data_IF_070957936571
#
_entry.id   IF_070957936571
#
_cell.length_a   1.000
_cell.length_b   1.000
_cell.length_c   1.000
_cell.angle_alpha   90.00
_cell.angle_beta   90.00
_cell.angle_gamma   90.00
#
_symmetry.space_group_name_H-M   'P 1'
#
loop_
_entity.id
_entity.type
_entity.pdbx_description
1 polymer ?
#
# COMPACT_ATOMS: atom_id res chain seq x y z
N UNK A 1 -0.07 6.45 -17.07
CA UNK A 1 -0.80 5.25 -17.50
C UNK A 1 -0.60 3.85 -17.11
N UNK A 2 -1.23 2.64 -17.32
CA UNK A 2 -1.63 1.34 -16.51
C UNK A 2 0.00 0.99 -16.21
N UNK A 3 0.81 0.81 -17.30
CA UNK A 3 1.85 0.34 -17.09
C UNK A 3 2.91 1.33 -15.91
N UNK A 4 2.52 2.44 -15.66
CA UNK A 4 3.31 3.12 -14.55
C UNK A 4 2.52 2.48 -13.57
N UNK A 5 1.54 2.30 -13.32
CA UNK A 5 0.83 2.23 -12.32
C UNK A 5 1.27 0.70 -11.92
N UNK A 6 1.53 -0.17 -12.37
CA UNK A 6 1.92 -1.29 -12.33
C UNK A 6 3.33 -1.47 -11.89
N UNK A 7 4.19 -0.65 -12.43
CA UNK A 7 5.27 -0.38 -12.17
C UNK A 7 5.50 0.28 -10.34
N UNK A 8 4.84 1.09 -10.40
CA UNK A 8 4.83 1.39 -8.79
C UNK A 8 4.09 0.70 -7.81
N UNK A 9 3.39 -0.19 -7.99
CA UNK A 9 2.60 -1.06 -7.21
C UNK A 9 3.84 -1.92 -6.83
N UNK A 10 4.59 -2.62 -8.19
CA UNK A 10 5.68 -3.54 -8.41
C UNK A 10 6.74 -2.77 -7.13
N UNK A 11 6.90 -1.63 -6.98
CA UNK A 11 8.07 -0.90 -6.47
C UNK A 11 7.82 -0.81 -4.90
N UNK A 12 6.23 -0.58 -4.82
CA UNK A 12 5.64 -0.45 -3.36
C UNK A 12 5.42 -1.44 -2.69
N UNK A 13 5.04 -3.00 -3.36
CA UNK A 13 5.45 -4.54 -2.67
C UNK A 13 6.44 -4.41 -2.02
N UNK A 14 7.49 -4.80 -3.38
CA UNK A 14 8.94 -4.71 -2.37
C UNK A 14 9.43 -3.65 -1.35
N UNK A 15 8.89 -2.58 -1.10
CA UNK A 15 8.87 -1.57 -0.09
C UNK A 15 8.68 -2.38 0.88
N UNK A 16 7.42 -2.75 1.09
CA UNK A 16 6.23 -3.35 1.90
C UNK A 16 7.18 -4.53 2.85
N UNK A 17 7.71 -5.40 1.57
CA UNK A 17 8.40 -6.44 1.99
C UNK A 17 9.58 -6.65 2.76
N UNK A 18 10.35 -4.77 2.46
CA UNK A 18 11.52 -4.79 3.11
C UNK A 18 11.51 -4.07 4.80
N UNK A 19 10.17 -3.17 4.72
CA UNK A 19 10.20 -2.09 5.71
C UNK A 19 8.46 -2.32 6.05
N UNK A 20 7.24 -3.13 6.10
CA UNK A 20 5.83 -2.95 6.18
C UNK A 20 5.52 -1.45 6.19
N UNK A 21 6.27 -0.68 7.58
CA UNK A 21 5.92 0.64 7.96
C UNK A 21 6.65 1.54 7.81
N UNK A 22 7.80 1.41 7.01
CA UNK A 22 8.59 2.89 6.85
C UNK A 22 8.99 2.52 5.00
N UNK A 23 9.18 3.59 4.56
CA UNK A 23 9.72 3.19 3.24
C UNK A 23 8.62 4.42 2.10
N UNK A 24 8.84 4.28 0.92
CA UNK A 24 8.44 5.39 -0.30
C UNK A 24 7.22 5.09 -0.10
N UNK A 25 6.37 5.75 -0.93
CA UNK A 25 4.79 5.95 -0.96
C UNK A 25 4.22 6.28 0.50
N UNK A 26 4.41 7.24 0.98
CA UNK A 26 3.96 7.52 2.56
C UNK A 26 3.48 6.86 3.18
N UNK A 27 3.89 5.54 3.58
CA UNK A 27 3.00 4.73 4.50
C UNK A 27 2.58 5.22 5.84
N UNK A 28 1.15 4.89 5.85
CA UNK A 28 0.48 5.61 7.39
C UNK A 28 -0.48 4.49 7.74
N UNK A 29 -0.60 4.57 8.69
CA UNK A 29 -2.21 3.51 9.43
C UNK A 29 -3.54 4.17 9.18
N UNK A 30 -4.21 3.07 9.13
CA UNK A 30 -5.43 3.78 8.90
C UNK A 30 -6.41 3.47 9.98
N UNK A 31 -7.52 4.28 10.28
CA UNK A 31 -8.53 4.38 11.09
C UNK A 31 -9.80 3.45 11.33
N UNK A 32 -10.48 3.56 11.82
CA UNK A 32 -11.71 3.06 12.24
C UNK A 32 -12.33 2.44 11.76
N UNK A 33 -12.83 1.69 10.49
CA UNK A 33 -13.22 0.76 10.00
C UNK A 33 -12.19 -0.23 9.63
N UNK A 34 -10.88 0.36 9.52
CA UNK A 34 -10.01 0.09 8.48
C UNK A 34 -8.14 0.16 9.48
N UNK A 35 -8.64 0.00 10.73
CA UNK A 35 -7.99 -0.09 11.67
C UNK A 35 -6.80 -1.47 11.47
N UNK A 36 -5.88 -1.48 11.60
CA UNK A 36 -4.86 -2.88 11.31
C UNK A 36 -4.28 -2.76 9.86
N UNK A 37 -5.17 -2.16 8.83
CA UNK A 37 -4.79 -1.58 7.78
C UNK A 37 -3.72 -1.01 7.18
N UNK A 38 -2.76 -0.79 6.40
CA UNK A 38 -1.92 0.30 5.93
C UNK A 38 -1.88 0.98 4.73
N UNK A 39 -2.05 2.01 4.13
CA UNK A 39 -1.43 2.37 3.02
C UNK A 39 -0.20 2.97 2.09
N UNK A 40 -0.33 2.76 1.15
CA UNK A 40 1.02 3.77 0.67
C UNK A 40 -0.04 4.46 -0.69
N UNK A 41 0.58 5.72 -1.37
CA UNK A 41 0.04 6.30 -2.04
C UNK A 41 1.35 5.55 -3.87
N UNK A 42 0.15 5.07 -4.43
CA UNK A 42 0.67 4.69 -5.73
C UNK A 42 1.09 5.93 -6.50
N UNK A 43 -0.11 6.80 -6.50
CA UNK A 43 0.26 8.22 -7.26
C UNK A 43 -0.42 8.95 -6.57
N UNK A 44 -1.10 10.24 -6.75
CA UNK A 44 -1.53 11.25 -6.28
C UNK A 44 -3.10 11.29 -6.07
N UNK A 45 -4.10 10.19 -6.91
CA UNK A 45 -5.13 9.54 -6.65
C UNK A 45 -5.05 8.39 -6.35
N UNK A 46 -4.33 7.25 -6.56
CA UNK A 46 -4.58 5.76 -6.22
C UNK A 46 -3.90 5.62 -5.50
N UNK A 47 -4.57 4.97 -3.92
CA UNK A 47 -3.48 3.92 -3.16
C UNK A 47 -3.48 2.61 -2.93
N UNK A 48 -2.51 2.02 -2.36
CA UNK A 48 -2.53 0.71 -1.73
C UNK A 48 -2.86 0.56 -0.66
N UNK A 49 -3.77 -0.17 -0.51
CA UNK A 49 -3.93 -0.50 1.25
C UNK A 49 -3.95 -2.22 1.29
N UNK A 50 -3.29 -2.51 2.04
CA UNK A 50 -2.55 -3.48 2.83
C UNK A 50 -2.77 -3.90 4.63
N UNK A 51 -2.31 -5.65 4.73
CA UNK A 51 -2.13 -5.24 5.72
C UNK A 51 -0.65 -6.45 5.84
N UNK A 52 -0.56 -6.51 7.01
CA UNK A 52 0.63 -7.85 7.38
C UNK A 52 0.07 -8.75 8.30
N UNK A 53 0.12 -9.99 7.86
CA UNK A 53 -0.46 -11.52 8.34
C UNK A 53 0.61 -12.66 8.35
N UNK A 54 1.28 -12.81 9.53
CA UNK A 54 2.40 -13.98 9.14
C UNK A 54 3.28 -13.85 8.40
N UNK A 55 3.90 -12.30 8.58
CA UNK A 55 4.99 -12.26 7.66
C UNK A 55 4.14 -12.14 6.24
N UNK A 56 3.03 -12.52 5.95
CA UNK A 56 2.74 -12.41 4.42
C UNK A 56 1.70 -10.78 4.09
N UNK A 57 2.01 -10.43 3.00
CA UNK A 57 1.37 -9.12 2.20
C UNK A 57 -0.08 -9.24 1.84
N UNK A 58 -1.08 -9.16 2.71
CA UNK A 58 -2.50 -8.95 1.84
C UNK A 58 -2.86 -7.17 1.56
N UNK A 59 -3.25 -7.74 0.15
CA UNK A 59 -3.71 -6.77 -0.72
C UNK A 59 -4.83 -6.55 -0.71
N UNK A 60 -5.58 -5.52 -0.06
CA UNK A 60 -7.19 -5.05 0.23
C UNK A 60 -7.68 -4.81 -0.97
N UNK A 61 -7.02 -3.53 -1.45
CA UNK A 61 -7.72 -2.91 -2.58
C UNK A 61 -6.64 -1.75 -2.76
N UNK A 62 -6.56 -1.62 -4.46
CA UNK A 62 -5.67 -0.08 -5.56
C UNK A 62 -6.67 0.56 -5.62
N UNK A 63 -7.34 1.55 -4.83
CA UNK A 63 -8.37 2.75 -5.53
C UNK A 63 -7.78 3.76 -4.87
N UNK A 64 -8.06 4.22 -5.63
CA UNK A 64 -7.83 5.95 -5.69
C UNK A 64 -8.32 7.05 -4.05
N UNK A 65 -9.18 6.08 -3.53
CA UNK A 65 -9.56 6.81 -2.07
C UNK A 65 -10.53 5.33 -1.41
N UNK A 66 -10.33 5.54 -0.35
CA UNK A 66 -11.45 4.55 0.70
C UNK A 66 -12.23 5.27 1.22
#
# INVERSE_FOLDING_TARGET
>A
TSKEKVKQIGKLIKAIKRDPFKGIGKPEPLKHDLAGYWSRRIDQEHRLVYEIQDDAIIIVQCRYHY
#
